data_IF_769645567489
#
_entry.id   IF_769645567489
#
_cell.length_a   1.000
_cell.length_b   1.000
_cell.length_c   1.000
_cell.angle_alpha   90.00
_cell.angle_beta   90.00
_cell.angle_gamma   90.00
#
_symmetry.space_group_name_H-M   'P 1'
#
loop_
_entity.id
_entity.type
_entity.pdbx_description
1 polymer ?
#
# COMPACT_ATOMS: atom_id res chain seq x y z
N UNK A 1 -12.11 -6.03 26.57
CA UNK A 1 -11.71 -4.80 25.59
C UNK A 1 -10.35 -5.68 24.68
N UNK A 2 -10.74 -6.52 23.29
CA UNK A 2 -9.36 -7.11 22.95
C UNK A 2 -8.20 -5.85 22.13
N UNK A 3 -7.04 -6.34 22.62
CA UNK A 3 -5.55 -5.67 21.65
C UNK A 3 -6.39 -4.51 20.57
N UNK A 4 -6.87 -5.45 19.54
CA UNK A 4 -7.06 -4.52 18.12
C UNK A 4 -7.98 -3.78 18.69
N UNK A 5 -8.96 -3.41 19.20
CA UNK A 5 -9.98 -2.53 19.48
C UNK A 5 -8.93 -1.62 19.93
N UNK A 6 -7.81 -1.16 20.93
CA UNK A 6 -7.42 -0.55 21.67
C UNK A 6 -6.60 0.28 20.25
N UNK A 7 -5.97 -0.50 19.78
CA UNK A 7 -4.73 -0.14 18.63
C UNK A 7 -6.22 1.06 18.13
N UNK A 8 -7.32 0.75 17.79
CA UNK A 8 -8.08 1.55 16.57
C UNK A 8 -8.42 2.86 17.53
N UNK A 9 -8.93 2.70 18.40
CA UNK A 9 -9.44 4.05 19.62
C UNK A 9 -7.91 4.88 19.75
N UNK A 10 -6.71 4.55 19.36
CA UNK A 10 -6.08 5.44 19.79
C UNK A 10 -5.16 6.44 18.23
N UNK A 11 -5.49 5.37 17.19
CA UNK A 11 -5.57 5.97 15.86
C UNK A 11 -6.85 7.45 15.93
N UNK A 12 -7.80 7.28 16.07
CA UNK A 12 -9.30 7.95 15.78
C UNK A 12 -9.03 9.20 17.05
N UNK A 13 -7.95 8.87 17.93
CA UNK A 13 -8.48 10.24 19.12
C UNK A 13 -7.17 10.98 19.03
N UNK A 14 -6.03 10.34 18.32
CA UNK A 14 -4.73 11.40 17.58
C UNK A 14 -4.62 11.17 16.17
N UNK A 15 -5.65 11.30 15.30
CA UNK A 15 -5.57 11.43 13.75
C UNK A 15 -5.84 12.98 13.84
N UNK A 16 -4.56 13.53 13.06
CA UNK A 16 -5.15 15.25 12.64
C UNK A 16 -5.20 15.46 11.10
N UNK A 17 -5.92 15.87 10.81
CA UNK A 17 -6.36 15.91 9.40
C UNK A 17 -5.19 16.32 8.20
N UNK A 18 -4.01 15.96 8.60
CA UNK A 18 -2.82 16.11 7.98
C UNK A 18 -1.97 14.89 7.60
N UNK A 19 -2.64 13.52 8.50
CA UNK A 19 -1.92 12.76 8.38
C UNK A 19 -3.00 12.13 7.16
N UNK A 20 -3.75 12.71 6.91
CA UNK A 20 -4.65 12.10 5.53
C UNK A 20 -4.33 12.59 4.33
N UNK A 21 -3.75 13.81 4.45
CA UNK A 21 -3.19 14.29 3.22
C UNK A 21 -1.98 13.64 2.75
N UNK A 22 -0.96 13.20 3.77
CA UNK A 22 -0.07 12.22 3.92
C UNK A 22 -0.26 11.11 2.84
N UNK A 23 -1.78 10.25 3.20
CA UNK A 23 -2.16 9.43 2.75
C UNK A 23 -2.36 9.10 1.01
N UNK A 24 -3.03 10.30 1.17
CA UNK A 24 -3.87 10.43 -0.14
C UNK A 24 -2.06 10.66 -1.26
N UNK A 25 -1.12 11.15 -1.33
CA UNK A 25 0.08 11.56 -1.46
C UNK A 25 0.67 10.20 -1.81
N UNK A 26 0.91 9.46 -0.75
CA UNK A 26 1.64 8.10 -0.78
C UNK A 26 0.63 7.12 -1.53
N UNK A 27 -0.85 7.33 -1.56
CA UNK A 27 -1.88 6.53 -2.83
C UNK A 27 -1.24 7.06 -4.07
N UNK A 28 -1.22 7.77 -4.26
CA UNK A 28 -1.06 8.97 -5.31
C UNK A 28 0.73 8.41 -6.07
N UNK A 29 1.41 8.20 -5.50
CA UNK A 29 2.89 7.81 -5.55
C UNK A 29 3.44 6.47 -5.87
N UNK A 30 2.64 5.64 -5.41
CA UNK A 30 2.50 4.11 -6.03
C UNK A 30 1.29 4.14 -6.68
N UNK A 31 0.39 4.66 -7.06
CA UNK A 31 -0.47 4.79 -8.50
C UNK A 31 0.73 4.76 -9.24
N UNK A 32 1.19 6.42 -9.46
CA UNK A 32 1.94 6.68 -10.21
C UNK A 32 3.33 5.56 -10.91
N UNK A 33 3.74 5.04 -9.93
CA UNK A 33 4.85 3.46 -9.78
C UNK A 33 4.15 2.82 -10.63
N UNK A 34 2.92 2.33 -10.21
CA UNK A 34 2.28 1.34 -11.11
C UNK A 34 2.17 1.64 -12.67
N UNK A 35 1.95 3.01 -12.99
CA UNK A 35 1.53 3.40 -14.29
C UNK A 35 2.96 3.52 -15.04
N UNK A 36 3.96 3.70 -14.13
CA UNK A 36 5.59 3.84 -15.31
C UNK A 36 5.89 2.08 -15.04
N UNK A 37 5.30 1.14 -14.20
CA UNK A 37 5.85 -0.43 -14.81
C UNK A 37 5.03 -0.71 -15.97
N UNK A 38 3.87 -0.36 -16.38
CA UNK A 38 3.00 -0.63 -16.95
C UNK A 38 4.31 0.07 -18.25
N UNK A 39 4.15 1.50 -18.52
CA UNK A 39 5.22 2.24 -19.54
C UNK A 39 6.40 1.07 -20.09
N UNK A 40 6.87 0.82 -18.87
CA UNK A 40 7.89 0.07 -18.98
C UNK A 40 8.24 -0.93 -17.92
N UNK A 41 7.69 -2.41 -19.04
CA UNK A 41 7.86 -3.56 -17.51
C UNK A 41 8.75 -4.33 -18.31
N UNK A 42 9.70 -3.89 -19.10
CA UNK A 42 10.51 -4.83 -19.11
C UNK A 42 11.97 -4.51 -18.17
N UNK A 43 12.41 -3.92 -17.57
CA UNK A 43 13.51 -3.58 -16.60
C UNK A 43 12.84 -4.37 -15.33
N UNK A 44 11.00 -4.16 -15.14
CA UNK A 44 10.85 -5.29 -14.03
C UNK A 44 10.79 -6.50 -14.20
N UNK A 45 10.32 -6.87 -15.36
CA UNK A 45 10.45 -8.49 -15.19
C UNK A 45 12.23 -9.14 -15.25
N UNK A 46 13.25 -8.15 -15.80
CA UNK A 46 14.55 -8.12 -16.29
C UNK A 46 14.63 -8.24 -14.39
N UNK A 47 14.47 -7.03 -14.22
CA UNK A 47 14.95 -7.47 -12.03
C UNK A 47 14.61 -8.71 -11.19
N UNK A 48 13.14 -8.79 -11.99
CA UNK A 48 12.73 -10.23 -11.23
C UNK A 48 13.44 -11.56 -11.84
N UNK A 49 13.68 -11.26 -12.75
CA UNK A 49 14.29 -12.61 -13.76
C UNK A 49 15.61 -12.71 -13.19
N UNK A 50 16.32 -12.10 -12.95
CA UNK A 50 18.08 -11.32 -12.16
C UNK A 50 17.49 -11.94 -10.89
N UNK A 51 16.41 -12.05 -10.54
CA UNK A 51 16.52 -12.47 -8.67
C UNK A 51 16.42 -14.03 -8.39
N UNK A 52 17.33 -14.13 -7.95
CA UNK A 52 17.19 -15.56 -7.66
C UNK A 52 16.01 -16.89 -7.62
N UNK A 53 15.56 -16.66 -5.89
CA UNK A 53 14.42 -16.93 -5.77
C UNK A 53 12.91 -16.67 -6.49
N UNK A 54 12.86 -15.32 -6.61
CA UNK A 54 11.56 -14.68 -7.60
C UNK A 54 12.12 -14.75 -8.67
N UNK A 55 12.89 -15.00 -9.66
CA UNK A 55 13.19 -14.99 -11.17
C UNK A 55 13.00 -16.95 -11.23
N UNK A 56 13.32 -17.79 -10.59
CA UNK A 56 12.56 -19.45 -10.71
C UNK A 56 10.90 -19.29 -10.57
N UNK A 57 10.24 -18.38 -9.92
CA UNK A 57 8.76 -18.16 -10.26
C UNK A 57 8.40 -17.17 -11.39
N UNK A 58 7.73 -17.54 -11.76
CA UNK A 58 7.62 -16.92 -13.74
C UNK A 58 7.78 -15.40 -13.30
N UNK A 59 8.57 -14.94 -13.63
CA UNK A 59 8.88 -13.50 -13.62
C UNK A 59 7.85 -12.51 -14.34
N UNK A 60 7.05 -13.28 -15.32
CA UNK A 60 6.24 -12.03 -16.25
C UNK A 60 4.65 -12.55 -15.29
N UNK A 61 4.50 -13.22 -14.49
CA UNK A 61 3.01 -12.71 -13.80
C UNK A 61 3.80 -12.12 -12.62
N UNK A 62 4.66 -12.05 -11.55
CA UNK A 62 5.23 -11.25 -10.85
C UNK A 62 5.12 -9.89 -10.96
N UNK A 63 5.40 -9.52 -12.46
CA UNK A 63 5.62 -8.59 -12.82
C UNK A 63 4.08 -7.79 -12.78
N UNK A 64 3.34 -8.72 -13.20
CA UNK A 64 1.92 -8.02 -13.45
C UNK A 64 1.26 -8.25 -12.00
N UNK A 65 1.90 -9.34 -11.37
CA UNK A 65 1.49 -8.42 -9.72
C UNK A 65 1.70 -7.73 -8.88
N UNK A 66 3.00 -7.08 -9.26
CA UNK A 66 3.64 -5.45 -8.92
C UNK A 66 2.93 -5.03 -9.19
N UNK A 67 2.46 -4.83 -10.50
CA UNK A 67 1.77 -3.64 -11.59
C UNK A 67 0.80 -3.29 -10.63
N UNK A 68 -0.21 -4.69 -10.39
CA UNK A 68 -1.73 -4.74 -9.94
C UNK A 68 -1.78 -4.08 -8.34
N UNK A 69 -0.71 -4.80 -7.92
CA UNK A 69 -0.52 -4.20 -6.41
C UNK A 69 -0.25 -2.66 -6.32
N UNK A 70 0.53 -2.26 -6.98
CA UNK A 70 0.98 -0.49 -6.89
C UNK A 70 -0.49 0.14 -7.57
N UNK A 71 -0.99 0.03 -8.59
CA UNK A 71 -2.08 0.33 -8.87
C UNK A 71 -3.55 0.30 -8.19
N UNK A 72 -4.07 -0.84 -8.27
CA UNK A 72 -5.23 -0.59 -7.13
C UNK A 72 -4.80 -0.67 -5.96
N UNK A 73 -3.60 -1.04 -4.94
CA UNK A 73 -3.12 -0.65 -3.88
C UNK A 73 -3.15 0.37 -3.20
N UNK A 74 -3.01 1.93 -4.64
CA UNK A 74 -2.36 3.00 -4.34
C UNK A 74 -3.79 3.43 -4.49
N UNK A 75 -4.23 3.31 -5.23
CA UNK A 75 -6.06 3.73 -5.22
C UNK A 75 -6.84 3.61 -3.88
N UNK A 76 -6.32 2.07 -3.38
CA UNK A 76 -7.42 2.04 -2.61
C UNK A 76 -6.82 2.78 -1.11
N UNK A 77 -5.20 2.93 -0.76
CA UNK A 77 -4.74 4.02 -0.11
C UNK A 77 -5.06 5.13 -0.07
N UNK A 78 -5.31 5.76 -1.53
CA UNK A 78 -5.18 7.34 -1.39
C UNK A 78 -6.95 7.82 -0.94
N UNK A 79 -7.96 6.78 -1.03
CA UNK A 79 -9.23 6.94 -1.49
C UNK A 79 -9.58 6.36 -0.06
N UNK A 80 -8.70 5.54 1.16
CA UNK A 80 -8.61 5.55 2.07
C UNK A 80 -9.45 4.15 2.50
N UNK A 81 -9.61 3.43 1.30
CA UNK A 81 -10.65 1.95 1.31
C UNK A 81 -9.28 0.98 1.59
N UNK A 82 -9.90 0.18 2.27
CA UNK A 82 -8.94 -0.89 3.27
C UNK A 82 -7.41 -0.54 3.09
N UNK A 83 -7.35 0.32 4.02
CA UNK A 83 -6.11 1.27 3.72
C UNK A 83 -5.00 -0.02 4.47
N UNK A 84 -5.24 -0.45 5.47
CA UNK A 84 -4.43 -1.35 6.08
C UNK A 84 -4.25 -2.80 5.30
N UNK A 85 -4.83 -3.21 4.57
CA UNK A 85 -4.43 -4.54 3.94
C UNK A 85 -3.72 -3.97 2.76
N UNK A 86 -4.45 -2.73 1.94
CA UNK A 86 -3.59 -2.62 0.57
C UNK A 86 -2.37 -1.86 1.43
N UNK A 87 -1.56 -1.71 1.87
CA UNK A 87 -0.38 -1.07 2.71
C UNK A 87 0.65 -2.77 2.94
N UNK A 88 -0.30 -3.13 3.37
CA UNK A 88 -0.06 -5.06 3.49
C UNK A 88 0.58 -5.56 2.58
N UNK A 89 -0.13 -5.68 1.38
CA UNK A 89 -0.09 -5.69 0.17
C UNK A 89 1.17 -4.98 -0.35
N UNK A 90 1.39 -4.53 -0.36
CA UNK A 90 2.53 -3.21 -1.06
C UNK A 90 4.05 -3.45 -0.58
N UNK A 91 3.68 -3.83 0.93
CA UNK A 91 5.05 -3.81 1.63
C UNK A 91 6.29 -5.01 1.10
N UNK A 92 5.97 -6.12 1.08
CA UNK A 92 6.41 -7.35 0.20
C UNK A 92 6.96 -6.52 -1.01
N UNK A 93 6.30 -5.62 -1.42
CA UNK A 93 6.85 -4.95 -2.92
C UNK A 93 8.05 -4.89 -2.86
N UNK A 94 7.73 -3.53 -1.88
CA UNK A 94 9.06 -2.09 -1.54
C UNK A 94 10.22 -3.23 -1.21
N UNK A 95 9.69 -4.59 -0.19
CA UNK A 95 11.14 -4.87 0.72
C UNK A 95 11.59 -5.62 -0.29
N UNK A 96 10.99 -6.16 -1.44
CA UNK A 96 11.96 -7.02 -2.67
C UNK A 96 12.66 -5.84 -3.71
N UNK A 97 11.93 -4.64 -4.29
CA UNK A 97 12.78 -3.67 -4.69
C UNK A 97 13.90 -2.88 -3.49
N UNK A 98 13.75 -2.65 -2.43
CA UNK A 98 15.13 -2.43 -1.73
C UNK A 98 15.97 -3.60 -1.79
N UNK A 99 15.73 -4.24 -1.64
CA UNK A 99 16.79 -5.78 -1.11
C UNK A 99 17.52 -5.82 -2.98
N UNK A 100 16.83 -6.09 -3.95
CA UNK A 100 17.36 -6.03 -5.17
C UNK A 100 18.20 -4.53 -5.70
N UNK A 101 17.72 -3.57 -5.36
CA UNK A 101 18.45 -2.49 -5.94
C UNK A 101 19.75 -2.11 -4.79
N UNK A 102 19.86 -2.39 -3.32
CA UNK A 102 21.15 -2.50 -3.00
C UNK A 102 21.61 -3.75 -3.37
N UNK A 103 21.75 -5.10 -3.80
CA UNK A 103 22.16 -6.07 -4.29
C UNK A 103 23.20 -5.59 -5.64
N UNK A 104 21.94 -4.86 -6.44
CA UNK A 104 22.74 -4.03 -7.78
C UNK A 104 23.43 -3.33 -8.10
N UNK A 105 23.58 -2.36 -6.79
CA UNK A 105 24.23 -1.28 -6.99
C UNK A 105 24.28 -0.18 -5.05
N UNK A 106 25.53 -1.06 -4.68
CA UNK A 106 25.50 -0.59 -3.14
C UNK A 106 25.08 0.80 -2.92
N UNK A 107 24.54 0.44 -1.14
CA UNK A 107 24.21 1.10 -0.67
C UNK A 107 24.25 3.17 -0.55
N UNK A 108 25.68 3.25 -1.07
CA UNK A 108 26.47 4.43 -1.04
C UNK A 108 26.20 5.23 -1.99
N UNK A 109 25.58 4.43 -3.53
CA UNK A 109 25.29 5.09 -4.70
C UNK A 109 24.33 6.22 -4.07
N UNK A 110 24.03 7.49 -4.79
CA UNK A 110 23.26 8.16 -4.72
C UNK A 110 22.28 7.58 -5.58
N UNK A 111 21.50 6.97 -5.35
CA UNK A 111 19.97 6.73 -6.18
C UNK A 111 18.74 7.00 -5.23
N UNK A 112 18.34 8.01 -6.27
CA UNK A 112 17.02 8.78 -5.53
C UNK A 112 16.09 7.94 -5.31
N UNK A 113 15.77 6.44 -6.07
CA UNK A 113 15.29 6.03 -5.68
C UNK A 113 14.72 5.14 -4.88
N UNK A 114 16.19 4.60 -4.06
CA UNK A 114 16.31 4.18 -2.88
C UNK A 114 15.65 4.61 -1.69
N UNK A 115 15.76 5.71 -1.75
CA UNK A 115 15.80 6.77 0.00
C UNK A 115 13.80 6.86 -0.37
N UNK A 116 13.61 7.11 -1.63
CA UNK A 116 12.17 7.21 -1.88
C UNK A 116 11.08 5.97 -1.81
N UNK A 117 11.86 4.86 -1.55
CA UNK A 117 11.29 3.28 -1.69
C UNK A 117 11.25 3.04 -0.25
N UNK A 118 12.72 3.18 0.63
CA UNK A 118 12.65 3.30 2.16
C UNK A 118 11.05 3.95 2.65
N UNK A 119 11.56 5.84 2.12
CA UNK A 119 10.39 6.09 2.94
C UNK A 119 9.02 6.11 2.58
N UNK A 120 8.49 5.54 1.51
CA UNK A 120 7.34 4.85 0.62
C UNK A 120 7.10 3.77 2.14
N UNK A 121 7.63 2.54 1.92
CA UNK A 121 7.94 1.47 3.39
C UNK A 121 7.85 1.97 4.61
N UNK A 122 8.38 2.74 5.23
CA UNK A 122 8.06 3.13 6.47
C UNK A 122 6.67 3.83 6.54
N UNK A 123 6.26 4.86 5.58
CA UNK A 123 4.96 5.51 5.61
C UNK A 123 3.96 4.16 5.33
N UNK A 124 3.88 2.89 4.36
CA UNK A 124 2.76 1.84 4.54
C UNK A 124 3.00 1.01 5.85
N UNK A 125 4.22 1.09 6.46
CA UNK A 125 4.47 0.58 8.06
C UNK A 125 3.05 1.01 9.08
N UNK A 126 3.70 2.62 9.00
CA UNK A 126 2.95 3.80 10.01
C UNK A 126 1.17 3.61 9.15
N UNK A 127 0.95 3.44 8.05
CA UNK A 127 -0.47 3.43 7.70
C UNK A 127 -1.25 2.09 7.84
N UNK A 128 -0.40 1.06 8.02
CA UNK A 128 -0.76 -0.44 8.85
C UNK A 128 -1.22 -0.26 9.88
N UNK A 129 -0.73 0.73 11.11
CA UNK A 129 -0.83 0.85 12.60
C UNK A 129 -1.83 1.73 12.37
N UNK A 130 -1.63 3.31 11.92
CA UNK A 130 -2.87 4.06 11.92
C UNK A 130 -4.04 3.71 11.59
N UNK A 131 -4.21 2.70 9.84
CA UNK A 131 -5.57 2.82 9.18
C UNK A 131 -5.83 3.67 8.56
N UNK A 132 -6.95 3.88 8.08
CA UNK A 132 -7.78 4.52 6.74
C UNK A 132 -7.91 6.15 7.37
N UNK A 133 -8.10 6.41 8.65
CA UNK A 133 -8.04 7.88 9.39
C UNK A 133 -9.85 8.31 8.82
N UNK A 134 -9.78 9.76 9.12
CA UNK A 134 -11.24 9.98 9.48
C UNK A 134 -11.73 10.80 7.75
N UNK A 135 -10.70 11.14 6.96
CA UNK A 135 -11.36 11.21 5.49
C UNK A 135 -11.11 10.54 4.48
N UNK A 136 -11.66 8.76 5.42
CA UNK A 136 -11.63 7.62 4.59
C UNK A 136 -13.05 7.60 3.78
N UNK A 137 -12.71 6.87 2.96
CA UNK A 137 -14.34 6.61 2.32
C UNK A 137 -14.90 5.22 3.01
N UNK A 138 -13.95 4.77 3.80
CA UNK A 138 -14.44 3.16 4.93
C UNK A 138 -15.10 4.31 6.16
N UNK A 139 -14.64 5.46 6.48
CA UNK A 139 -15.09 6.41 7.92
C UNK A 139 -16.45 6.82 6.78
N UNK A 140 -16.60 6.99 6.23
CA UNK A 140 -17.72 7.56 5.25
C UNK A 140 -18.81 6.67 5.27
N UNK A 141 -18.58 4.98 5.23
CA UNK A 141 -19.83 4.17 4.98
C UNK A 141 -20.18 3.68 6.61
N UNK A 142 -19.03 4.07 7.34
CA UNK A 142 -19.43 3.42 8.98
C UNK A 142 -20.00 4.85 9.52
N UNK A 143 -19.98 5.92 8.70
CA UNK A 143 -20.88 7.24 9.95
C UNK A 143 -22.58 6.71 8.74
N UNK A 144 -22.70 6.60 7.69
CA UNK A 144 -23.73 6.50 7.17
C UNK A 144 -23.94 4.79 6.49
N UNK A 145 -24.26 4.04 7.09
CA UNK A 145 -24.91 2.81 6.82
C UNK A 145 -25.73 2.76 6.19
N UNK A 146 -26.29 1.84 5.61
CA UNK A 146 -27.49 2.05 4.45
C UNK A 146 -28.81 1.76 5.45
N UNK A 147 -29.51 2.39 5.77
CA UNK A 147 -31.07 2.60 6.48
C UNK A 147 -31.88 1.36 5.15
N UNK A 148 -31.14 0.15 5.17
CA UNK A 148 -31.96 -1.26 4.58
C UNK A 148 -32.89 -1.26 6.16
N UNK A 149 -34.13 -1.28 5.77
CA UNK A 149 -35.01 -1.74 7.29
C UNK A 149 -34.68 -3.09 7.08
N UNK A 150 -34.34 -3.91 8.13
CA UNK A 150 -34.10 -5.27 8.68
C UNK A 150 -35.53 -5.62 8.84
N UNK A 151 -36.15 -5.67 7.70
CA UNK A 151 -37.65 -6.44 7.77
C UNK A 151 -37.42 -8.43 7.30
N UNK A 152 -37.10 -8.80 8.81
CA UNK A 152 -38.15 -10.25 9.30
C UNK A 152 -37.54 -9.98 10.32
N UNK A 153 -38.99 -9.90 11.17
CA UNK A 153 -39.22 -10.61 12.18
C UNK A 153 -39.99 -11.97 11.78
N UNK A 154 -39.95 -12.78 12.33
CA UNK A 154 -40.99 -14.17 11.99
C UNK A 154 -41.32 -13.80 13.09
N UNK A 155 -42.69 -14.60 13.67
CA UNK A 155 -43.00 -14.86 14.81
C UNK A 155 -42.80 -16.09 15.66
#
# INVERSE_FOLDING_TARGET
MNFVQRMEKWGDTHHPKWIDFIRIVLGIILTLKGVQFINNMQPLVDLIANSGFLGSLSAGLLAHYVVFAHLLGGLMVAFGLLTRFACLVQIPVLLGAIIFVNISGGIFQPHSELWLSVLILILLVFFVVEGSGKLSVDEWMRKNPDERPHKHKWG
#
